data_IF_794014484582
#
_entry.id   IF_794014484582
#
_cell.length_a   1.000
_cell.length_b   1.000
_cell.length_c   1.000
_cell.angle_alpha   90.00
_cell.angle_beta   90.00
_cell.angle_gamma   90.00
#
_symmetry.space_group_name_H-M   'P 1'
#
loop_
_entity.id
_entity.type
_entity.pdbx_description
1 polymer ?
#
# COMPACT_ATOMS: atom_id res chain seq x y z
N UNK A 1 9.15 -23.81 21.74
CA UNK A 1 7.92 -23.07 22.68
C UNK A 1 8.63 -22.76 23.97
N UNK A 2 8.90 -21.57 23.99
CA UNK A 2 9.10 -20.73 25.49
C UNK A 2 8.16 -20.67 26.37
N UNK A 3 8.92 -20.89 27.84
CA UNK A 3 8.17 -20.65 28.72
C UNK A 3 9.07 -19.78 29.36
N UNK A 4 7.75 -18.19 30.15
CA UNK A 4 8.21 -17.33 30.50
C UNK A 4 7.55 -17.31 32.11
N UNK A 5 8.00 -16.29 32.94
CA UNK A 5 7.95 -16.51 34.42
C UNK A 5 8.27 -14.56 34.45
N UNK A 6 6.82 -13.91 35.20
CA UNK A 6 7.10 -12.94 35.42
C UNK A 6 7.75 -13.10 37.35
N UNK A 7 8.53 -11.75 37.03
CA UNK A 7 9.00 -11.54 38.70
C UNK A 7 7.97 -11.32 39.73
N UNK A 8 7.60 -12.30 40.89
CA UNK A 8 7.28 -11.79 41.90
C UNK A 8 7.58 -10.58 42.92
N UNK A 9 8.34 -9.80 42.77
CA UNK A 9 8.67 -8.30 42.81
C UNK A 9 8.01 -7.69 43.10
N UNK A 10 7.62 -6.70 43.98
CA UNK A 10 6.39 -5.65 44.30
C UNK A 10 7.03 -4.43 43.33
N UNK A 11 7.37 -4.03 43.15
CA UNK A 11 7.87 -3.56 41.69
C UNK A 11 7.44 -3.56 40.49
N UNK A 12 7.08 -5.21 40.42
CA UNK A 12 6.60 -5.44 38.96
C UNK A 12 5.25 -4.99 38.70
N UNK A 13 4.38 -5.45 39.80
CA UNK A 13 3.26 -5.59 40.09
C UNK A 13 2.41 -4.74 39.45
N UNK A 14 2.69 -3.41 39.05
CA UNK A 14 1.73 -2.36 38.41
C UNK A 14 1.78 -2.94 36.88
N UNK A 15 3.33 -3.31 36.31
CA UNK A 15 3.21 -3.80 35.07
C UNK A 15 2.27 -5.04 34.84
N UNK A 16 2.55 -5.87 35.72
CA UNK A 16 1.87 -7.44 35.63
C UNK A 16 0.27 -6.66 35.32
N UNK A 17 -0.59 -5.87 36.78
CA UNK A 17 -1.94 -5.31 36.09
C UNK A 17 -1.84 -4.69 34.75
N UNK A 18 -0.96 -4.02 34.22
CA UNK A 18 -1.05 -3.36 32.64
C UNK A 18 -0.92 -4.24 31.86
N UNK A 19 -0.29 -5.15 32.08
CA UNK A 19 -0.47 -6.59 30.70
C UNK A 19 -2.13 -7.46 31.13
N UNK A 20 -2.34 -7.83 32.50
CA UNK A 20 -3.81 -8.31 32.77
C UNK A 20 -5.04 -7.20 31.85
N UNK A 21 -4.50 -5.94 32.41
CA UNK A 21 -5.43 -5.60 31.53
C UNK A 21 -5.76 -4.70 30.55
N UNK A 22 -4.73 -5.40 30.21
CA UNK A 22 -4.72 -5.20 28.29
C UNK A 22 -4.13 -3.51 27.81
N UNK A 23 -3.95 -3.14 28.82
CA UNK A 23 -3.09 -1.88 28.56
C UNK A 23 -1.27 -2.13 27.70
N UNK A 24 -0.63 -2.98 28.35
CA UNK A 24 0.42 -3.88 27.33
C UNK A 24 0.20 -4.50 26.68
N UNK A 25 0.00 -5.24 25.63
CA UNK A 25 -0.79 -6.18 25.64
C UNK A 25 -0.29 -6.78 24.00
N UNK A 26 1.00 -6.16 23.64
CA UNK A 26 1.32 -6.42 22.29
C UNK A 26 2.92 -6.81 22.67
N UNK A 27 3.41 -7.48 22.34
CA UNK A 27 4.50 -8.89 22.35
C UNK A 27 5.73 -8.33 20.59
N UNK A 28 6.77 -8.59 21.16
CA UNK A 28 8.16 -8.55 20.78
C UNK A 28 8.87 -9.54 21.07
N UNK A 29 9.63 -9.84 19.95
CA UNK A 29 10.60 -10.98 20.03
C UNK A 29 11.85 -10.51 18.77
N UNK A 30 13.05 -10.64 19.73
CA UNK A 30 14.55 -11.02 19.35
C UNK A 30 15.42 -11.58 19.08
N UNK A 31 15.78 -12.38 18.56
CA UNK A 31 16.99 -13.48 18.13
C UNK A 31 17.26 -13.51 17.38
N UNK A 32 18.71 -13.96 16.46
CA UNK A 32 19.27 -14.77 15.61
C UNK A 32 18.07 -15.27 14.61
N UNK A 33 17.92 -15.48 13.29
CA UNK A 33 17.57 -16.13 12.64
C UNK A 33 18.30 -16.85 11.59
N UNK A 34 18.64 -18.16 12.01
CA UNK A 34 19.65 -19.42 11.45
C UNK A 34 19.10 -19.69 10.09
N UNK A 35 18.39 -19.42 9.73
CA UNK A 35 17.93 -19.99 8.77
C UNK A 35 16.42 -19.37 7.94
N UNK A 36 17.19 -18.55 6.68
CA UNK A 36 15.38 -17.79 5.83
C UNK A 36 15.27 -18.72 4.57
N UNK A 37 13.85 -19.34 4.37
CA UNK A 37 13.81 -19.25 3.19
C UNK A 37 13.15 -18.24 2.88
N UNK A 38 13.62 -18.29 1.25
CA UNK A 38 13.14 -17.27 0.48
C UNK A 38 12.13 -17.37 -0.66
N UNK A 39 11.06 -16.81 -0.78
CA UNK A 39 10.11 -16.92 -1.75
C UNK A 39 9.95 -15.11 -2.61
N UNK A 40 9.08 -15.28 -3.62
CA UNK A 40 9.14 -14.02 -4.69
C UNK A 40 7.53 -13.95 -4.64
N UNK A 41 7.27 -13.06 -4.81
CA UNK A 41 5.74 -12.56 -5.10
C UNK A 41 5.81 -11.08 -5.71
N UNK A 42 5.34 -11.39 -7.24
CA UNK A 42 6.13 -10.42 -7.85
C UNK A 42 6.74 -10.07 -8.33
N UNK A 43 7.29 -8.19 -8.11
CA UNK A 43 8.83 -7.66 -7.68
C UNK A 43 9.05 -7.98 -6.03
N UNK A 44 8.35 -8.39 -5.52
CA UNK A 44 8.48 -8.75 -4.10
C UNK A 44 9.15 -9.65 -3.12
N UNK A 45 10.22 -9.30 -2.80
CA UNK A 45 11.19 -10.89 -2.04
C UNK A 45 10.34 -11.03 -1.00
N UNK A 46 9.95 -11.95 -0.52
CA UNK A 46 9.63 -12.60 1.50
C UNK A 46 10.42 -13.34 1.65
N UNK A 47 10.96 -12.91 2.94
CA UNK A 47 12.09 -13.95 3.23
C UNK A 47 11.36 -14.52 4.82
N UNK A 48 10.88 -15.77 4.73
CA UNK A 48 10.52 -16.53 6.00
C UNK A 48 11.28 -17.12 7.26
N UNK A 49 11.33 -16.49 8.09
CA UNK A 49 12.01 -17.05 9.20
C UNK A 49 11.64 -18.89 9.30
N UNK A 50 12.37 -19.66 8.88
CA UNK A 50 12.25 -21.12 8.96
C UNK A 50 13.15 -21.41 10.12
N UNK A 51 13.72 -21.10 10.85
CA UNK A 51 14.62 -21.73 11.81
C UNK A 51 14.89 -20.35 13.14
N UNK A 52 14.95 -20.21 13.58
CA UNK A 52 15.77 -19.02 14.94
C UNK A 52 15.13 -19.49 15.73
N UNK A 53 16.35 -18.69 16.92
CA UNK A 53 16.30 -19.07 18.46
C UNK A 53 15.50 -17.18 18.98
N UNK A 54 14.89 -17.87 19.74
CA UNK A 54 13.83 -16.00 20.69
C UNK A 54 15.25 -16.03 21.39
N UNK A 55 15.86 -14.92 21.53
CA UNK A 55 16.55 -14.54 23.03
C UNK A 55 15.95 -13.33 23.63
N UNK A 56 15.19 -12.39 23.30
CA UNK A 56 14.22 -11.58 23.97
C UNK A 56 12.74 -12.01 23.73
N UNK A 57 12.17 -12.11 24.49
CA UNK A 57 9.96 -11.62 24.43
C UNK A 57 10.03 -10.62 25.48
N UNK A 58 9.25 -9.36 24.67
CA UNK A 58 8.92 -8.48 25.32
C UNK A 58 7.16 -8.11 25.05
N UNK A 59 6.98 -7.31 26.34
CA UNK A 59 5.66 -6.79 26.34
C UNK A 59 5.91 -5.21 25.85
N UNK A 60 5.12 -5.22 24.87
CA UNK A 60 5.76 -3.90 24.34
C UNK A 60 4.52 -2.66 23.62
N UNK A 61 4.30 -1.58 24.30
CA UNK A 61 3.09 -1.06 23.36
C UNK A 61 3.49 -0.61 22.27
N UNK A 62 4.52 -0.56 21.47
CA UNK A 62 4.49 -0.18 20.15
C UNK A 62 4.82 -1.70 19.31
N UNK A 63 4.85 -2.28 19.26
CA UNK A 63 5.63 -3.88 18.15
C UNK A 63 6.20 -3.71 16.70
N UNK A 64 7.13 -4.19 16.35
CA UNK A 64 7.37 -4.30 15.26
C UNK A 64 5.97 -4.89 13.63
N UNK A 65 5.76 -5.91 14.91
CA UNK A 65 4.56 -6.47 13.87
C UNK A 65 3.52 -6.44 14.80
N UNK A 66 2.25 -5.32 14.14
CA UNK A 66 0.78 -4.93 14.33
C UNK A 66 0.32 -6.11 15.24
N UNK A 67 0.72 -7.27 14.29
CA UNK A 67 0.01 -8.33 14.49
C UNK A 67 -0.02 -9.46 16.08
N UNK A 68 1.46 -9.23 16.52
CA UNK A 68 2.01 -9.36 16.93
C UNK A 68 1.32 -9.24 18.84
N UNK A 69 0.98 -10.92 19.39
CA UNK A 69 -0.57 -10.54 20.02
C UNK A 69 -0.21 -11.84 21.18
N UNK A 70 -0.89 -12.17 22.43
CA UNK A 70 -1.48 -12.71 22.69
C UNK A 70 -2.42 -13.59 23.17
N UNK A 71 -2.81 -14.50 23.26
CA UNK A 71 -3.49 -16.08 22.93
C UNK A 71 -3.72 -16.49 24.28
N UNK A 72 -5.12 -16.78 24.41
CA UNK A 72 -5.34 -17.95 25.80
C UNK A 72 -5.99 -19.21 25.60
N UNK A 73 -5.76 -19.80 24.46
CA UNK A 73 -5.85 -21.22 24.27
C UNK A 73 -4.63 -22.08 23.56
N UNK A 74 -4.10 -23.20 23.86
CA UNK A 74 -3.05 -23.95 23.26
C UNK A 74 -3.51 -23.80 22.14
N UNK A 75 -1.88 -23.24 21.47
CA UNK A 75 -2.04 -23.73 19.87
C UNK A 75 -1.87 -25.27 19.68
N UNK A 76 -2.72 -26.01 19.01
CA UNK A 76 -2.35 -27.38 18.40
C UNK A 76 -0.60 -27.03 18.11
N UNK A 77 0.15 -27.88 18.58
CA UNK A 77 1.44 -28.37 17.34
C UNK A 77 1.09 -28.30 16.01
N UNK A 78 0.71 -27.43 15.65
CA UNK A 78 0.79 -27.14 13.69
C UNK A 78 1.83 -27.18 13.74
N UNK A 79 2.64 -27.67 13.21
CA UNK A 79 3.78 -27.25 12.24
C UNK A 79 3.35 -26.77 10.72
N UNK A 80 4.11 -25.32 11.16
CA UNK A 80 3.41 -24.70 9.44
C UNK A 80 4.28 -25.64 9.13
N UNK A 81 3.92 -26.11 7.97
CA UNK A 81 4.33 -26.63 6.90
C UNK A 81 4.21 -25.01 6.17
N UNK A 82 5.32 -24.73 5.52
CA UNK A 82 5.30 -24.27 4.65
C UNK A 82 5.43 -25.48 3.66
N UNK A 83 4.17 -24.89 2.60
CA UNK A 83 4.35 -25.77 1.36
C UNK A 83 5.85 -25.45 0.83
N UNK A 84 6.47 -26.03 0.45
CA UNK A 84 7.99 -26.07 -0.16
C UNK A 84 7.33 -24.86 -1.18
N UNK A 85 8.08 -24.02 -1.75
CA UNK A 85 8.33 -23.00 -2.76
C UNK A 85 7.59 -23.62 -3.85
N UNK A 86 6.19 -23.50 -4.02
CA UNK A 86 5.76 -23.44 -5.41
C UNK A 86 6.80 -23.03 -6.45
N UNK A 87 7.19 -23.87 -6.93
CA UNK A 87 8.07 -23.59 -8.17
C UNK A 87 6.92 -23.43 -9.05
N UNK A 88 6.01 -22.49 -9.41
CA UNK A 88 5.42 -21.92 -10.78
C UNK A 88 6.67 -22.58 -11.63
N UNK A 89 6.53 -23.57 -12.36
CA UNK A 89 6.84 -23.86 -13.49
C UNK A 89 7.03 -22.42 -14.23
N UNK A 90 8.52 -22.14 -14.52
CA UNK A 90 8.66 -20.96 -15.19
C UNK A 90 8.03 -21.22 -16.72
N UNK A 91 6.96 -20.96 -17.13
CA UNK A 91 6.32 -21.05 -18.01
C UNK A 91 7.14 -20.39 -19.08
N UNK A 92 7.65 -21.63 -19.76
CA UNK A 92 8.58 -21.02 -20.81
C UNK A 92 7.99 -19.85 -21.65
N UNK A 93 8.65 -18.49 -21.71
CA UNK A 93 8.42 -17.20 -22.52
C UNK A 93 8.53 -17.88 -23.55
N UNK A 94 7.56 -18.45 -24.13
CA UNK A 94 7.65 -18.38 -25.99
C UNK A 94 7.93 -16.89 -26.46
N UNK A 95 9.10 -17.17 -27.04
CA UNK A 95 9.74 -15.90 -27.55
C UNK A 95 8.30 -15.47 -28.10
N UNK A 96 7.82 -14.03 -28.10
CA UNK A 96 6.75 -13.68 -28.18
C UNK A 96 7.35 -13.53 -29.94
N UNK A 97 6.63 -14.03 -30.82
CA UNK A 97 6.90 -13.70 -32.14
C UNK A 97 7.40 -12.33 -32.41
N UNK A 98 8.68 -11.71 -32.19
CA UNK A 98 9.02 -10.39 -32.95
C UNK A 98 8.15 -10.18 -33.62
N UNK A 99 7.35 -8.80 -33.14
CA UNK A 99 6.48 -8.17 -34.00
C UNK A 99 7.00 -7.96 -35.49
N UNK A 100 6.23 -8.98 -36.34
CA UNK A 100 6.82 -8.37 -38.21
C UNK A 100 6.22 -7.00 -37.74
N UNK A 101 7.03 -6.42 -38.67
CA UNK A 101 6.80 -4.97 -39.01
C UNK A 101 5.02 -4.66 -39.32
N UNK A 102 4.68 -3.79 -38.51
CA UNK A 102 3.11 -4.11 -39.05
C UNK A 102 2.83 -3.64 -40.56
N UNK A 103 2.47 -4.50 -41.29
CA UNK A 103 2.11 -4.13 -42.51
C UNK A 103 1.79 -2.44 -42.25
N UNK A 104 2.50 -2.00 -43.11
CA UNK A 104 1.31 -0.24 -43.08
C UNK A 104 0.01 -0.26 -43.55
N UNK A 105 -1.23 -0.39 -43.19
CA UNK A 105 -2.45 0.20 -43.73
C UNK A 105 -2.64 1.42 -43.18
N UNK A 106 -2.68 1.82 -44.63
CA UNK A 106 -2.77 3.22 -45.37
C UNK A 106 -4.12 4.03 -44.14
N UNK A 107 -4.17 4.68 -43.29
CA UNK A 107 -4.99 5.46 -42.61
C UNK A 107 -5.99 5.26 -43.28
N UNK A 108 -7.30 4.34 -43.19
CA UNK A 108 -8.45 4.43 -44.12
C UNK A 108 -9.29 5.59 -43.77
N UNK A 109 -9.63 6.70 -44.12
CA UNK A 109 -10.08 7.90 -43.66
C UNK A 109 -11.49 7.57 -42.91
N UNK A 110 -11.48 7.67 -41.76
CA UNK A 110 -12.85 7.72 -41.25
C UNK A 110 -14.08 8.55 -41.93
N UNK A 111 -15.12 7.12 -42.39
CA UNK A 111 -16.15 7.80 -43.30
C UNK A 111 -16.85 9.15 -42.50
N UNK A 112 -17.57 9.90 -43.26
CA UNK A 112 -18.61 10.88 -42.74
C UNK A 112 -19.46 10.54 -41.55
N UNK A 113 -19.89 9.68 -42.37
CA UNK A 113 -21.01 8.30 -41.17
C UNK A 113 -20.73 8.15 -40.02
N UNK A 114 -19.45 7.76 -40.23
CA UNK A 114 -18.28 7.24 -38.39
C UNK A 114 -18.22 8.44 -37.73
N UNK A 115 -17.65 9.52 -38.17
CA UNK A 115 -17.30 10.77 -37.37
C UNK A 115 -19.17 11.13 -37.18
N UNK A 116 -19.70 11.42 -37.82
CA UNK A 116 -21.33 11.96 -37.43
C UNK A 116 -21.67 10.71 -36.12
N UNK A 117 -21.90 9.27 -36.04
CA UNK A 117 -21.53 8.46 -35.33
C UNK A 117 -21.13 8.63 -33.86
N UNK A 118 -19.92 9.57 -34.01
CA UNK A 118 -18.64 9.87 -32.76
C UNK A 118 -19.46 10.90 -32.44
N UNK A 119 -19.63 11.32 -33.05
CA UNK A 119 -20.14 12.95 -32.97
C UNK A 119 -21.18 12.80 -31.40
N UNK A 120 -22.31 12.21 -32.12
CA UNK A 120 -23.17 11.96 -31.25
C UNK A 120 -23.02 11.29 -29.85
N UNK A 121 -22.23 10.30 -29.82
CA UNK A 121 -21.73 9.30 -29.04
C UNK A 121 -20.96 10.35 -27.76
N UNK A 122 -20.31 11.31 -28.20
CA UNK A 122 -19.77 12.31 -27.25
C UNK A 122 -20.75 12.81 -26.58
N UNK A 123 -21.98 13.69 -27.29
CA UNK A 123 -22.81 14.26 -26.79
C UNK A 123 -23.82 13.90 -25.73
N UNK A 124 -24.80 12.67 -26.18
CA UNK A 124 -25.24 11.86 -24.93
C UNK A 124 -25.17 12.01 -23.47
N UNK A 125 -23.35 11.43 -23.77
CA UNK A 125 -22.87 11.43 -22.06
C UNK A 125 -22.88 12.60 -21.55
N UNK A 126 -22.82 13.65 -22.08
CA UNK A 126 -22.82 15.11 -21.46
C UNK A 126 -23.83 16.06 -21.79
N UNK A 127 -25.10 15.64 -22.02
CA UNK A 127 -26.24 16.43 -22.12
C UNK A 127 -25.72 17.32 -23.04
N UNK A 128 -25.31 17.13 -23.96
CA UNK A 128 -25.19 18.83 -24.80
C UNK A 128 -26.41 18.30 -26.10
N UNK A 129 -27.09 19.60 -26.37
CA UNK A 129 -27.99 19.78 -26.94
C UNK A 129 -27.99 19.85 -28.32
N UNK A 130 -29.21 19.10 -29.20
CA UNK A 130 -29.68 18.51 -30.45
C UNK A 130 -28.84 19.73 -31.01
N UNK A 131 -28.80 20.88 -31.24
CA UNK A 131 -28.34 21.99 -32.10
C UNK A 131 -26.88 21.81 -31.89
N UNK A 132 -25.87 21.49 -30.99
CA UNK A 132 -24.58 21.49 -30.87
C UNK A 132 -24.27 20.44 -31.51
N UNK A 133 -25.02 18.96 -31.83
CA UNK A 133 -24.68 18.32 -32.60
C UNK A 133 -24.48 18.66 -33.85
N UNK A 134 -25.85 19.09 -34.04
CA UNK A 134 -25.87 19.35 -35.63
C UNK A 134 -25.23 20.61 -36.44
N UNK A 135 -24.78 21.60 -35.63
CA UNK A 135 -23.68 22.67 -35.69
C UNK A 135 -22.51 22.03 -36.24
N UNK A 136 -21.86 20.82 -35.65
CA UNK A 136 -20.46 20.02 -35.69
C UNK A 136 -21.12 19.22 -36.54
N UNK A 137 -21.81 18.38 -36.99
CA UNK A 137 -22.13 18.05 -38.43
C UNK A 137 -22.30 18.42 -39.13
N UNK A 138 -23.13 19.93 -39.54
CA UNK A 138 -23.12 20.80 -40.78
C UNK A 138 -21.68 21.20 -40.72
N UNK A 139 -20.63 21.84 -39.92
CA UNK A 139 -20.11 22.72 -39.90
C UNK A 139 -18.40 21.50 -40.26
N UNK A 140 -19.03 20.16 -41.03
CA UNK A 140 -17.63 19.33 -40.84
C UNK A 140 -16.73 18.96 -40.20
N UNK A 141 -16.45 18.82 -39.12
CA UNK A 141 -16.19 19.31 -38.20
C UNK A 141 -14.83 17.63 -37.86
N UNK A 142 -14.03 17.73 -37.45
CA UNK A 142 -13.22 16.20 -37.48
C UNK A 142 -13.64 15.64 -35.83
N UNK A 143 -13.18 14.32 -35.58
CA UNK A 143 -13.71 13.75 -34.46
C UNK A 143 -12.78 14.37 -33.55
N UNK A 144 -11.71 14.89 -33.72
CA UNK A 144 -10.91 15.50 -32.35
C UNK A 144 -10.95 16.89 -32.48
N UNK A 145 -11.60 17.93 -33.13
CA UNK A 145 -11.98 19.02 -33.01
C UNK A 145 -13.52 19.10 -32.46
N UNK A 146 -14.78 18.19 -32.48
CA UNK A 146 -15.61 18.08 -31.83
C UNK A 146 -15.51 17.48 -30.50
N UNK A 147 -14.38 16.98 -30.10
CA UNK A 147 -13.53 16.38 -28.55
C UNK A 147 -13.14 17.80 -27.95
N UNK A 148 -12.64 18.84 -28.38
CA UNK A 148 -12.58 20.19 -27.75
C UNK A 148 -13.73 21.14 -27.72
N UNK A 149 -14.05 21.00 -28.76
CA UNK A 149 -15.73 21.84 -28.79
C UNK A 149 -16.75 21.45 -27.33
N UNK A 150 -16.88 20.13 -27.44
CA UNK A 150 -17.44 19.70 -26.28
C UNK A 150 -16.66 20.32 -24.87
N UNK A 151 -15.68 20.09 -24.61
CA UNK A 151 -15.11 20.07 -23.45
C UNK A 151 -14.92 21.89 -23.35
N UNK A 152 -15.00 22.51 -24.46
CA UNK A 152 -15.81 24.08 -24.54
C UNK A 152 -17.07 24.39 -23.61
N UNK A 153 -17.79 23.34 -24.10
CA UNK A 153 -19.07 24.02 -24.24
C UNK A 153 -19.92 23.42 -22.33
N UNK A 154 -19.10 22.37 -21.87
CA UNK A 154 -18.88 21.81 -20.00
C UNK A 154 -18.51 23.09 -19.24
N UNK A 155 -17.29 23.88 -20.19
CA UNK A 155 -16.50 24.63 -19.23
C UNK A 155 -17.51 25.66 -19.18
N UNK A 156 -17.76 26.37 -20.24
CA UNK A 156 -19.31 27.47 -19.97
C UNK A 156 -20.29 27.02 -19.55
N UNK A 157 -20.98 25.92 -19.31
CA UNK A 157 -21.60 25.05 -18.11
C UNK A 157 -21.39 25.32 -17.02
N UNK A 158 -19.58 24.80 -16.40
CA UNK A 158 -19.42 24.50 -15.25
C UNK A 158 -19.38 26.44 -14.16
N UNK A 159 -19.08 26.89 -15.45
CA UNK A 159 -19.56 28.97 -14.41
C UNK A 159 -20.66 29.58 -13.97
N UNK A 160 -21.95 28.77 -14.22
CA UNK A 160 -23.28 29.58 -13.96
C UNK A 160 -23.52 28.71 -13.19
N UNK A 161 -23.15 27.39 -12.52
CA UNK A 161 -23.92 26.57 -11.63
C UNK A 161 -22.50 26.80 -10.62
N UNK A 162 -22.55 27.27 -9.49
CA UNK A 162 -21.84 27.18 -8.00
C UNK A 162 -23.24 26.25 -7.00
N UNK A 163 -22.99 25.04 -7.71
CA UNK A 163 -23.56 23.65 -6.48
C UNK A 163 -22.36 23.74 -5.50
N UNK A 164 -22.49 24.24 -4.47
CA UNK A 164 -21.71 23.97 -3.16
C UNK A 164 -21.60 22.55 -3.21
N UNK A 165 -21.13 21.68 -3.89
CA UNK A 165 -20.52 20.65 -3.19
C UNK A 165 -19.54 20.68 -2.64
N UNK A 166 -19.10 20.25 -1.50
CA UNK A 166 -18.14 20.62 -0.55
C UNK A 166 -17.62 18.53 -1.20
N UNK A 167 -17.47 18.37 -2.54
CA UNK A 167 -16.51 17.62 -2.77
C UNK A 167 -15.01 17.51 -1.88
N UNK A 168 -15.24 16.72 -1.04
CA UNK A 168 -14.30 16.21 0.06
C UNK A 168 -13.32 15.82 -0.83
N UNK A 169 -12.33 16.71 -1.78
CA UNK A 169 -11.35 15.91 -2.40
C UNK A 169 -10.77 15.33 -1.19
N UNK A 170 -10.04 14.39 -1.35
CA UNK A 170 -9.05 13.97 0.01
C UNK A 170 -7.56 14.34 -0.74
N UNK A 171 -7.52 15.21 -0.47
CA UNK A 171 -6.09 15.84 -1.02
C UNK A 171 -5.29 15.03 0.05
N UNK A 172 -4.06 13.98 -0.89
CA UNK A 172 -3.56 12.97 -0.68
C UNK A 172 -2.59 14.67 1.00
N UNK A 173 -2.59 13.75 1.81
CA UNK A 173 -2.25 14.05 3.05
C UNK A 173 -0.88 14.80 2.75
N UNK A 174 -0.81 16.33 3.50
CA UNK A 174 0.63 16.70 3.75
C UNK A 174 1.76 15.97 4.38
N UNK A 175 2.92 15.77 4.12
CA UNK A 175 3.54 14.96 5.00
C UNK A 175 3.87 15.23 6.67
N UNK A 176 3.32 16.74 6.59
CA UNK A 176 2.90 16.88 7.98
C UNK A 176 1.71 16.42 8.84
N UNK A 177 0.71 16.22 7.53
CA UNK A 177 -0.27 15.85 8.37
C UNK A 177 -0.08 13.95 8.17
N UNK A 178 0.66 13.46 8.13
CA UNK A 178 0.72 12.12 8.03
C UNK A 178 1.69 12.13 9.02
N UNK A 179 2.29 12.77 9.31
CA UNK A 179 3.46 12.23 10.92
C UNK A 179 2.58 12.78 12.55
N UNK A 180 1.33 13.89 12.13
CA UNK A 180 0.48 13.49 12.76
C UNK A 180 -0.65 12.95 13.05
N UNK A 181 -0.64 12.92 11.96
CA UNK A 181 -2.27 11.40 12.55
C UNK A 181 -0.94 10.01 12.62
N UNK A 182 -0.27 9.73 12.33
CA UNK A 182 0.76 8.37 12.68
C UNK A 182 1.14 8.62 13.90
N UNK A 183 1.60 9.83 14.79
CA UNK A 183 1.55 10.07 16.14
C UNK A 183 0.28 9.69 16.93
N UNK A 184 -0.94 10.10 16.26
CA UNK A 184 -2.06 10.06 17.38
C UNK A 184 -2.21 8.32 17.35
N UNK A 185 -1.90 7.84 15.95
CA UNK A 185 -2.17 6.44 15.64
C UNK A 185 -1.58 6.10 16.74
N UNK A 186 -0.16 5.74 16.67
CA UNK A 186 0.73 4.89 17.85
C UNK A 186 0.83 5.44 19.03
N UNK A 187 0.02 7.01 19.46
CA UNK A 187 -0.30 7.30 20.52
C UNK A 187 -1.81 6.45 21.22
N UNK A 188 -2.87 6.06 20.32
CA UNK A 188 -4.06 5.47 20.36
C UNK A 188 -3.23 3.76 20.91
N UNK A 189 -2.07 3.42 20.48
CA UNK A 189 -1.73 1.84 20.87
C UNK A 189 -1.33 2.17 22.31
N UNK A 190 -0.45 3.13 22.30
CA UNK A 190 0.08 3.37 24.05
C UNK A 190 -1.26 3.65 24.85
N UNK A 191 -2.23 3.96 24.31
CA UNK A 191 -3.29 4.64 25.52
C UNK A 191 -4.44 4.01 24.60
N UNK A 192 -4.82 2.80 25.30
CA UNK A 192 -6.09 2.35 24.53
C UNK A 192 -7.17 2.88 24.67
N UNK A 193 -7.46 3.66 26.08
CA UNK A 193 -9.11 4.29 26.00
C UNK A 193 -8.96 5.43 24.90
N UNK A 194 -7.75 6.22 24.06
CA UNK A 194 -7.66 7.59 23.78
C UNK A 194 -8.21 7.11 22.29
N UNK A 195 -9.32 7.97 21.86
CA UNK A 195 -10.22 7.62 20.81
C UNK A 195 -9.37 8.47 19.58
N UNK A 196 -9.03 7.90 18.44
CA UNK A 196 -8.14 8.79 17.81
C UNK A 196 -9.20 9.39 16.62
N UNK A 197 -8.65 10.53 16.02
CA UNK A 197 -9.75 11.15 15.08
C UNK A 197 -9.63 10.33 13.39
N UNK A 198 -10.43 10.81 13.10
CA UNK A 198 -10.86 9.74 11.57
C UNK A 198 -10.12 9.26 10.95
N UNK A 199 -8.89 10.52 10.51
CA UNK A 199 -7.75 10.70 9.49
C UNK A 199 -6.67 9.39 9.88
N UNK A 200 -6.66 9.38 11.67
CA UNK A 200 -5.59 8.60 12.18
C UNK A 200 -5.96 7.55 12.06
N UNK A 201 -7.35 7.19 12.33
CA UNK A 201 -8.05 5.71 12.27
C UNK A 201 -7.39 4.67 11.36
N UNK A 202 -7.04 5.04 10.48
CA UNK A 202 -6.76 3.87 9.40
C UNK A 202 -5.10 3.15 9.88
N UNK A 203 -4.51 4.20 10.34
CA UNK A 203 -2.87 4.02 10.63
C UNK A 203 -3.06 3.19 11.96
N UNK A 204 -4.33 2.82 12.69
CA UNK A 204 -3.77 2.30 14.31
C UNK A 204 -2.84 0.92 13.91
N UNK A 205 -3.65 -0.03 12.58
CA UNK A 205 -2.56 -1.01 12.31
C UNK A 205 -1.67 -1.08 11.57
N UNK A 206 -0.81 -0.09 11.33
CA UNK A 206 0.27 -0.11 10.40
C UNK A 206 2.02 -0.27 11.19
N UNK A 207 2.69 -1.23 10.24
CA UNK A 207 3.56 -1.67 10.92
C UNK A 207 4.62 0.02 11.54
N UNK A 208 5.93 0.59 12.07
CA UNK A 208 6.45 1.68 12.28
C UNK A 208 7.15 1.74 10.95
N UNK A 209 7.78 0.86 10.31
CA UNK A 209 8.43 0.31 9.13
C UNK A 209 7.21 1.27 8.18
N UNK A 210 6.16 0.43 7.77
CA UNK A 210 5.08 1.18 6.60
C UNK A 210 4.88 2.74 7.11
N UNK A 211 4.51 3.05 8.35
CA UNK A 211 4.57 4.18 8.17
C UNK A 211 5.91 5.02 7.68
N UNK A 212 6.93 5.02 8.19
CA UNK A 212 7.90 5.68 7.61
C UNK A 212 8.18 5.49 6.36
N UNK A 213 7.69 4.19 5.33
CA UNK A 213 8.08 4.04 4.37
C UNK A 213 6.84 4.88 3.34
N UNK A 214 5.79 5.01 3.70
CA UNK A 214 5.08 6.30 3.16
C UNK A 214 5.09 7.43 3.40
N UNK A 215 5.83 7.58 4.69
CA UNK A 215 6.19 9.26 5.00
C UNK A 215 7.61 9.76 4.01
N UNK A 216 8.13 8.54 3.75
CA UNK A 216 9.36 8.81 2.68
C UNK A 216 8.88 8.99 1.44
N UNK A 217 8.07 7.94 0.61
CA UNK A 217 6.95 8.64 -0.22
C UNK A 217 6.74 9.80 -0.64
N UNK A 218 5.90 10.16 0.83
CA UNK A 218 4.95 11.91 0.33
C UNK A 218 6.01 12.91 0.54
N UNK A 219 7.21 12.38 0.94
CA UNK A 219 8.48 13.81 0.71
C UNK A 219 9.25 13.28 -0.47
N UNK A 220 8.73 12.76 -1.41
CA UNK A 220 9.50 12.64 -2.51
C UNK A 220 10.93 11.90 -2.42
N UNK A 221 11.33 11.24 -0.93
CA UNK A 221 12.74 10.48 -1.10
C UNK A 221 12.63 8.93 -2.14
N UNK A 222 13.72 9.20 -2.22
CA UNK A 222 13.66 7.65 -3.07
C UNK A 222 13.90 6.56 -2.31
N UNK A 223 12.77 5.75 -1.68
CA UNK A 223 12.70 4.67 -0.98
C UNK A 223 13.65 3.28 -1.97
N UNK A 224 15.16 3.42 -1.93
CA UNK A 224 15.38 1.70 -1.93
C UNK A 224 14.75 1.16 -1.54
N UNK A 225 14.14 0.21 -0.94
CA UNK A 225 13.26 -0.70 -0.02
C UNK A 225 14.30 -1.00 0.73
N UNK A 226 14.04 -0.07 2.29
CA UNK A 226 14.94 -0.28 2.98
C UNK A 226 15.52 -2.45 3.11
N UNK A 227 16.23 -2.21 2.74
CA UNK A 227 16.82 -4.10 3.14
C UNK A 227 16.68 -4.52 4.13
N UNK A 228 15.63 -5.27 4.84
CA UNK A 228 15.73 -5.74 5.85
C UNK A 228 17.08 -6.47 6.63
N UNK A 229 17.70 -6.50 5.78
CA UNK A 229 18.96 -6.83 6.74
C UNK A 229 20.16 -5.79 6.33
N UNK A 230 20.98 -5.27 6.73
CA UNK A 230 21.75 -4.29 6.36
C UNK A 230 22.86 -6.03 6.82
N UNK A 231 23.81 -6.15 5.55
CA UNK A 231 24.90 -6.39 5.48
C UNK A 231 25.59 -6.02 5.79
N UNK A 232 26.65 -6.13 6.65
CA UNK A 232 28.07 -5.64 6.94
C UNK A 232 28.97 -6.87 6.87
N UNK A 233 29.79 -6.73 5.37
CA UNK A 233 30.52 -7.61 6.05
C UNK A 233 31.47 -7.92 6.98
N UNK A 234 31.02 -8.61 7.82
CA UNK A 234 32.36 -9.44 9.44
C UNK A 234 33.63 -9.51 8.02
N UNK A 235 34.38 -8.76 8.69
CA UNK A 235 36.33 -9.01 8.25
C UNK A 235 36.65 -10.11 8.95
N UNK A 236 37.18 -11.00 8.20
CA UNK A 236 38.01 -12.01 9.52
C UNK A 236 39.00 -10.84 10.24
N UNK A 237 39.47 -11.26 11.24
CA UNK A 237 40.70 -11.10 11.86
C UNK A 237 41.69 -11.58 11.50
N UNK A 238 42.90 -10.37 10.74
CA UNK A 238 43.47 -10.73 10.70
C UNK A 238 44.47 -11.50 11.74
N UNK A 239 45.03 -12.79 11.16
CA UNK A 239 46.15 -13.77 11.82
C UNK A 239 47.55 -13.19 11.64
N UNK A 240 47.81 -12.32 12.89
CA UNK A 240 49.46 -12.14 12.97
C UNK A 240 50.07 -13.41 13.03
N UNK A 241 51.25 -13.56 12.14
CA UNK A 241 52.68 -14.42 12.85
C UNK A 241 53.50 -13.18 13.25
#
# INVERSE_FOLDING_TARGET
>A
MATIRFSDRPDVEPFWRDIVAGVVRHVSVSGPVQHWVESRQGSVRIRHAARWTPLEISFVPIPADPGATTRSFLMPDTAITVPPPVLVPEVPVRPQPVPMPIPYIPEVPIRRSETNAAIRSIARPLDLPQSWIDGQIDADVELDGAKRNALDELMKRSTARVQTMTVLTTLDPSPADLVRQYGEALYARITPAHTPSDPARQYIHDSPAAMAGRLLVARRETIFPLPRSSRAPCRPPATSR
#
